data_IF_594763932894
#
_entry.id   IF_594763932894
#
_cell.length_a   1.000
_cell.length_b   1.000
_cell.length_c   1.000
_cell.angle_alpha   90.00
_cell.angle_beta   90.00
_cell.angle_gamma   90.00
#
_symmetry.space_group_name_H-M   'P 1'
#
loop_
_entity.id
_entity.type
_entity.pdbx_description
1 polymer ?
#
# COMPACT_ATOMS: atom_id res chain seq x y z
N UNK A 1 -23.79 3.98 -11.76
CA UNK A 1 -23.79 2.48 -11.04
C UNK A 1 -22.92 2.57 -9.82
N UNK A 2 -24.06 2.04 -8.59
CA UNK A 2 -23.67 2.25 -7.10
C UNK A 2 -22.82 0.61 -7.43
N UNK A 3 -21.22 0.51 -6.80
CA UNK A 3 -20.47 -0.94 -6.51
C UNK A 3 -21.11 -1.25 -4.98
N UNK A 4 -22.23 -2.20 -4.98
CA UNK A 4 -22.29 -2.83 -3.80
C UNK A 4 -21.46 -3.60 -3.30
N UNK A 5 -20.66 -3.08 -2.35
CA UNK A 5 -19.52 -3.79 -1.79
C UNK A 5 -20.58 -4.88 -0.84
N UNK A 6 -19.92 -5.89 -1.02
CA UNK A 6 -20.21 -7.25 -0.07
C UNK A 6 -19.83 -6.88 1.26
N UNK A 7 -20.58 -7.35 2.58
CA UNK A 7 -20.37 -7.24 3.46
C UNK A 7 -18.73 -8.18 4.21
N UNK A 8 -18.44 -9.01 3.51
CA UNK A 8 -17.69 -10.53 3.89
C UNK A 8 -16.55 -9.46 3.29
N UNK A 9 -16.08 -8.61 2.42
CA UNK A 9 -15.39 -7.99 1.44
C UNK A 9 -14.90 -6.62 2.61
N UNK A 10 -16.05 -6.08 3.13
CA UNK A 10 -15.72 -5.19 4.41
C UNK A 10 -14.63 -5.88 5.06
N UNK A 11 -15.43 -6.67 5.90
CA UNK A 11 -14.97 -7.68 6.78
C UNK A 11 -12.80 -8.09 6.06
N UNK A 12 -13.20 -7.72 5.27
CA UNK A 12 -11.36 -8.44 4.73
C UNK A 12 -10.92 -7.12 4.90
N UNK A 13 -11.01 -6.30 4.38
CA UNK A 13 -10.04 -5.56 4.26
C UNK A 13 -9.94 -4.55 5.85
N UNK A 14 -11.14 -4.46 6.79
CA UNK A 14 -11.08 -4.06 8.08
C UNK A 14 -9.76 -4.75 8.49
N UNK A 15 -10.02 -6.29 8.51
CA UNK A 15 -8.78 -7.00 8.86
C UNK A 15 -7.22 -6.90 8.61
N UNK A 16 -7.32 -6.31 7.17
CA UNK A 16 -5.94 -6.15 6.49
C UNK A 16 -5.46 -4.88 6.80
N UNK A 17 -6.68 -3.80 7.08
CA UNK A 17 -6.16 -2.40 7.69
C UNK A 17 -5.39 -2.70 9.52
N UNK A 18 -6.14 -3.87 10.23
CA UNK A 18 -5.47 -3.90 11.28
C UNK A 18 -3.97 -4.58 11.41
N UNK A 19 -3.90 -5.30 10.17
CA UNK A 19 -2.26 -5.94 10.20
C UNK A 19 -1.42 -5.15 9.64
N UNK A 20 -1.65 -3.85 8.72
CA UNK A 20 -1.10 -2.80 8.58
C UNK A 20 -0.74 -1.86 9.98
N UNK A 21 -2.05 -1.73 10.92
CA UNK A 21 -1.58 -0.92 12.04
C UNK A 21 -1.03 -2.05 13.35
N UNK A 22 -0.79 -3.07 13.15
CA UNK A 22 -0.21 -3.81 13.83
C UNK A 22 1.61 -3.77 13.37
N UNK A 23 1.90 -3.60 11.97
CA UNK A 23 3.03 -3.26 11.69
C UNK A 23 3.83 -2.17 12.59
N UNK A 24 3.03 -1.23 13.20
CA UNK A 24 4.07 -0.04 13.64
C UNK A 24 3.69 -0.19 15.33
N UNK A 25 3.32 -1.33 15.47
CA UNK A 25 3.76 -1.55 17.14
C UNK A 25 5.21 -2.89 17.73
N UNK A 26 5.51 -2.49 18.57
CA UNK A 26 6.59 -3.59 18.93
C UNK A 26 6.22 -4.47 19.73
N UNK A 27 6.78 -5.50 19.53
CA UNK A 27 6.31 -6.77 20.39
C UNK A 27 4.60 -6.80 19.95
N UNK A 28 4.14 -7.19 18.69
CA UNK A 28 3.24 -7.79 18.26
C UNK A 28 3.14 -9.31 18.41
N UNK A 29 3.73 -9.94 19.22
CA UNK A 29 3.47 -11.65 19.35
C UNK A 29 2.49 -12.22 19.98
N UNK A 30 1.35 -11.21 20.98
CA UNK A 30 0.80 -11.97 22.14
C UNK A 30 -0.43 -12.35 21.37
N UNK A 31 -0.83 -12.64 20.29
CA UNK A 31 -1.70 -13.35 19.19
C UNK A 31 -1.90 -15.00 19.61
N UNK A 32 -3.29 -15.28 19.52
CA UNK A 32 -2.76 -16.65 20.21
C UNK A 32 -2.81 -17.84 19.01
N UNK A 33 -3.55 -16.83 17.60
CA UNK A 33 -3.79 -17.47 16.32
C UNK A 33 -2.75 -17.10 15.14
N UNK A 34 -2.60 -16.05 15.54
CA UNK A 34 -1.78 -15.61 14.39
C UNK A 34 -0.63 -15.71 14.81
N UNK A 35 0.86 -15.98 14.23
CA UNK A 35 2.15 -16.52 14.86
C UNK A 35 3.23 -15.17 14.19
N UNK A 36 3.67 -14.16 14.61
CA UNK A 36 5.09 -13.44 14.12
C UNK A 36 6.08 -14.28 13.49
N UNK A 37 6.68 -14.95 12.31
CA UNK A 37 7.86 -15.53 12.06
C UNK A 37 9.16 -14.46 12.08
N UNK A 38 9.08 -13.16 11.89
CA UNK A 38 10.00 -12.56 11.96
C UNK A 38 9.28 -10.96 11.75
N UNK A 39 9.90 -10.15 12.35
CA UNK A 39 9.80 -8.69 12.32
C UNK A 39 11.32 -7.93 11.45
N UNK A 40 11.30 -7.12 10.95
CA UNK A 40 12.39 -6.32 9.84
C UNK A 40 12.05 -5.14 10.54
N UNK A 41 13.34 -4.07 10.47
CA UNK A 41 13.49 -2.66 10.29
C UNK A 41 14.65 -3.01 9.63
N UNK A 42 14.47 -2.03 8.78
CA UNK A 42 16.20 -1.67 7.86
C UNK A 42 15.99 -0.03 8.07
N UNK A 43 17.02 0.35 9.61
CA UNK A 43 17.44 1.35 9.32
C UNK A 43 18.30 2.17 8.67
N UNK A 44 19.22 2.00 7.91
CA UNK A 44 19.82 2.06 7.02
C UNK A 44 19.28 2.76 5.71
N UNK A 45 18.22 1.78 5.12
CA UNK A 45 17.21 2.51 4.10
C UNK A 45 16.85 3.43 4.02
N UNK A 46 16.62 3.83 3.02
CA UNK A 46 16.07 5.05 2.31
C UNK A 46 14.45 5.09 2.74
N UNK A 47 14.00 6.08 4.08
CA UNK A 47 12.35 5.49 4.73
C UNK A 47 12.26 4.83 6.46
N UNK A 48 13.71 3.92 6.82
CA UNK A 48 13.55 3.27 8.14
C UNK A 48 12.31 2.11 7.49
N UNK A 49 12.31 1.69 6.25
CA UNK A 49 11.23 0.63 6.23
C UNK A 49 11.32 -0.77 7.46
N UNK A 50 10.55 -0.73 8.10
CA UNK A 50 9.87 -1.98 8.72
C UNK A 50 8.55 -2.30 8.33
N UNK A 51 8.27 -3.57 8.92
CA UNK A 51 7.49 -4.71 8.67
C UNK A 51 7.54 -6.27 9.75
N UNK A 52 6.44 -6.66 9.24
CA UNK A 52 6.33 -8.04 9.49
C UNK A 52 5.55 -9.42 9.23
N UNK A 53 6.37 -10.38 9.03
CA UNK A 53 5.71 -11.26 8.55
C UNK A 53 5.34 -12.42 9.36
N UNK A 54 3.61 -12.42 9.47
CA UNK A 54 3.24 -13.27 10.29
C UNK A 54 2.11 -14.68 9.51
N UNK A 55 1.92 -15.92 10.40
CA UNK A 55 1.21 -16.84 9.91
C UNK A 55 -0.42 -16.52 10.87
N UNK A 56 -1.24 -16.46 9.92
CA UNK A 56 -2.69 -16.21 10.47
C UNK A 56 -3.38 -17.84 9.97
N UNK A 57 -3.22 -18.74 11.46
CA UNK A 57 -4.11 -19.95 11.24
C UNK A 57 -5.59 -19.82 11.01
N UNK A 58 -6.22 -18.89 11.26
CA UNK A 58 -7.39 -18.68 11.61
C UNK A 58 -7.91 -18.59 10.17
N UNK A 59 -7.62 -17.51 9.52
CA UNK A 59 -7.93 -17.11 8.18
C UNK A 59 -6.71 -18.20 6.88
N UNK A 60 -6.03 -18.85 7.04
CA UNK A 60 -5.14 -19.57 6.27
C UNK A 60 -4.05 -19.12 5.84
N UNK A 61 -3.37 -18.06 5.99
CA UNK A 61 -2.89 -17.18 4.80
C UNK A 61 -1.13 -16.60 5.50
N UNK A 62 -0.38 -16.07 4.86
CA UNK A 62 1.02 -15.95 5.49
C UNK A 62 0.88 -13.94 5.15
N UNK A 63 0.87 -13.58 5.98
CA UNK A 63 0.67 -11.85 6.29
C UNK A 63 2.01 -11.75 6.29
N UNK A 64 2.51 -10.42 4.98
CA UNK A 64 3.56 -9.51 5.00
C UNK A 64 2.79 -8.51 5.35
N UNK A 65 3.01 -7.37 6.25
CA UNK A 65 2.93 -6.27 6.58
C UNK A 65 3.72 -5.35 6.65
N UNK A 66 3.98 -4.39 5.90
CA UNK A 66 4.78 -3.20 5.61
C UNK A 66 4.92 -1.95 6.99
N UNK A 67 5.33 -1.34 7.51
CA UNK A 67 5.22 -0.50 8.24
C UNK A 67 5.42 0.89 7.62
N UNK A 68 4.55 1.54 7.11
CA UNK A 68 5.01 3.22 6.42
C UNK A 68 5.91 4.08 7.29
N UNK A 69 7.04 5.14 7.11
CA UNK A 69 7.96 6.05 7.44
C UNK A 69 7.07 6.56 8.21
N UNK A 70 7.07 6.64 9.61
CA UNK A 70 6.48 7.45 10.65
C UNK A 70 6.39 8.90 10.58
N UNK A 71 7.09 9.59 9.50
CA UNK A 71 7.46 11.01 9.28
C UNK A 71 7.12 11.38 7.78
N UNK A 72 5.96 10.99 7.27
CA UNK A 72 5.17 10.97 5.81
C UNK A 72 4.84 12.24 5.69
N UNK A 73 4.65 13.14 6.48
CA UNK A 73 4.90 14.55 6.29
C UNK A 73 6.00 15.10 5.86
N UNK A 74 6.88 15.13 6.44
CA UNK A 74 8.39 15.23 6.31
C UNK A 74 9.13 14.72 5.28
N UNK A 75 8.44 13.45 4.57
CA UNK A 75 8.74 13.00 3.16
C UNK A 75 8.81 13.28 1.74
N UNK A 76 6.95 14.07 2.05
CA UNK A 76 6.28 14.37 0.84
C UNK A 76 6.21 15.71 0.92
N UNK A 77 7.11 16.64 2.02
CA UNK A 77 8.08 17.75 1.98
C UNK A 77 9.39 18.09 1.07
N UNK A 78 10.04 16.77 1.03
CA UNK A 78 11.51 16.48 1.04
C UNK A 78 11.78 15.82 -0.40
N UNK A 79 10.43 15.59 -1.31
CA UNK A 79 10.51 14.66 -2.68
C UNK A 79 11.60 14.71 -3.42
N UNK A 80 12.59 13.58 -4.05
CA UNK A 80 13.29 13.57 -4.29
C UNK A 80 12.47 12.49 -5.63
N UNK A 81 12.08 12.39 -6.72
CA UNK A 81 11.00 12.36 -7.62
C UNK A 81 11.81 11.35 -8.66
N UNK A 82 12.89 10.71 -8.04
CA UNK A 82 13.75 10.18 -9.03
C UNK A 82 13.14 8.68 -9.02
N UNK A 83 12.95 8.22 -10.57
CA UNK A 83 12.87 6.79 -10.66
C UNK A 83 14.44 6.45 -10.86
N UNK A 84 14.67 4.82 -10.60
CA UNK A 84 15.70 4.05 -10.90
C UNK A 84 14.51 3.04 -12.17
N UNK A 85 15.49 2.63 -13.22
CA UNK A 85 15.09 1.64 -14.31
C UNK A 85 15.56 -0.09 -13.98
N UNK A 86 14.08 -0.60 -13.94
CA UNK A 86 13.90 -1.72 -13.44
C UNK A 86 13.49 -2.74 -14.34
N UNK A 87 14.56 -2.90 -15.47
CA UNK A 87 14.35 -3.22 -16.76
C UNK A 87 14.20 -5.09 -16.57
N UNK A 88 14.93 -5.28 -15.31
CA UNK A 88 15.53 -6.89 -14.97
C UNK A 88 13.82 -7.65 -14.64
N UNK A 89 12.78 -6.57 -14.23
CA UNK A 89 11.72 -6.83 -13.73
C UNK A 89 10.65 -6.81 -14.88
N UNK A 90 10.78 -6.05 -15.82
CA UNK A 90 9.75 -5.70 -16.92
C UNK A 90 10.20 -4.33 -17.51
N UNK A 91 10.42 -4.73 -19.09
CA UNK A 91 10.89 -4.07 -20.12
C UNK A 91 9.92 -2.25 -20.39
N UNK A 92 11.22 -1.18 -19.86
CA UNK A 92 10.74 -0.07 -19.70
C UNK A 92 10.49 0.40 -18.50
N UNK A 93 10.33 -0.33 -17.14
CA UNK A 93 9.93 -0.20 -15.84
C UNK A 93 10.87 0.71 -15.51
N UNK A 94 10.57 1.54 -14.50
CA UNK A 94 10.98 2.61 -13.26
C UNK A 94 10.08 2.90 -12.36
N UNK A 95 11.04 2.84 -11.40
CA UNK A 95 10.43 2.57 -10.09
C UNK A 95 10.70 3.86 -9.03
N UNK A 96 10.06 4.28 -7.98
CA UNK A 96 11.00 5.10 -7.55
C UNK A 96 12.07 4.77 -6.56
N UNK A 97 13.09 5.45 -6.76
CA UNK A 97 14.19 4.62 -6.50
C UNK A 97 14.48 4.83 -4.42
N UNK A 98 13.75 5.11 -3.61
CA UNK A 98 13.57 4.33 -2.66
C UNK A 98 12.60 3.63 -2.29
N UNK A 99 11.30 3.67 -2.42
CA UNK A 99 10.45 2.24 -2.45
C UNK A 99 10.87 1.09 -3.36
N UNK A 100 11.93 1.03 -4.38
CA UNK A 100 12.15 0.14 -4.67
C UNK A 100 13.11 -0.54 -4.26
N UNK A 101 14.14 0.32 -3.47
CA UNK A 101 14.89 -0.48 -2.57
C UNK A 101 14.38 -1.54 -1.54
N UNK A 102 13.31 -0.82 -0.69
CA UNK A 102 12.40 -1.40 0.08
C UNK A 102 11.96 -2.32 0.15
N UNK A 103 10.92 -2.61 -1.55
CA UNK A 103 10.73 -3.46 -2.51
C UNK A 103 11.28 -5.22 -2.57
N UNK A 104 12.68 -4.18 -3.39
CA UNK A 104 13.79 -5.67 -3.66
C UNK A 104 13.84 -6.45 -2.55
N UNK A 105 13.82 -6.04 -1.24
CA UNK A 105 14.38 -7.01 0.14
C UNK A 105 13.48 -8.30 0.18
N UNK A 106 12.13 -8.03 -0.66
CA UNK A 106 11.45 -8.67 0.07
C UNK A 106 10.11 -9.58 -1.09
N UNK A 107 10.19 -8.90 -2.49
CA UNK A 107 9.62 -9.06 -3.58
C UNK A 107 9.05 -10.52 -3.46
N UNK A 108 10.24 -10.98 -4.01
CA UNK A 108 9.91 -12.72 -3.97
C UNK A 108 8.91 -13.49 -3.04
N UNK A 109 8.47 -13.02 -1.82
CA UNK A 109 7.58 -13.54 -0.84
C UNK A 109 6.28 -13.28 -1.27
N UNK A 110 6.09 -12.02 -2.01
CA UNK A 110 4.79 -11.88 -1.85
C UNK A 110 3.80 -11.99 -2.80
N UNK A 111 2.62 -12.39 -2.87
CA UNK A 111 1.98 -12.89 -4.30
C UNK A 111 -0.02 -12.22 -4.27
N UNK A 112 -0.27 -11.50 -3.00
CA UNK A 112 -1.69 -10.36 -3.40
C UNK A 112 -1.19 -9.25 -2.52
N UNK A 113 -2.10 -8.09 -2.89
CA UNK A 113 -1.47 -7.20 -1.89
C UNK A 113 -2.94 -6.18 -1.92
N UNK A 114 -2.63 -5.81 -0.65
CA UNK A 114 -3.72 -4.36 0.28
C UNK A 114 -3.17 -3.10 -0.05
N UNK A 115 -3.30 -2.39 -0.23
CA UNK A 115 -2.74 -0.62 -0.33
C UNK A 115 -4.00 -0.10 0.45
N UNK A 116 -3.27 0.81 1.47
CA UNK A 116 -4.14 1.62 2.58
C UNK A 116 -3.00 3.06 2.50
N UNK A 117 -3.73 3.66 2.02
CA UNK A 117 -3.13 5.28 1.48
C UNK A 117 -1.30 5.18 0.80
N UNK A 118 -1.52 4.55 0.41
CA UNK A 118 -0.23 4.63 -0.72
C UNK A 118 0.03 5.30 -1.80
N UNK A 119 1.09 5.56 -2.15
CA UNK A 119 1.29 6.73 -3.08
C UNK A 119 2.04 6.20 -4.15
N UNK A 120 2.21 6.63 -5.11
CA UNK A 120 2.74 6.43 -6.20
C UNK A 120 3.75 5.77 -6.45
N UNK A 121 4.20 4.76 -7.11
CA UNK A 121 5.55 4.24 -6.69
C UNK A 121 6.08 3.81 -8.17
N UNK A 122 5.60 4.10 -9.39
CA UNK A 122 6.29 3.92 -10.54
C UNK A 122 5.81 4.76 -12.06
N UNK A 123 6.35 3.54 -13.20
CA UNK A 123 5.55 4.51 -14.71
C UNK A 123 4.23 4.11 -14.99
N UNK A 124 3.64 3.91 -15.80
CA UNK A 124 2.80 3.03 -16.40
C UNK A 124 3.14 1.55 -16.57
N UNK A 125 4.30 1.46 -17.30
CA UNK A 125 4.46 0.32 -17.35
C UNK A 125 4.96 -0.90 -16.38
N UNK A 126 5.65 -0.18 -15.30
CA UNK A 126 5.98 -0.54 -13.85
C UNK A 126 4.13 -1.35 -13.31
N UNK A 127 3.40 -0.10 -13.22
CA UNK A 127 1.65 -0.48 -12.81
C UNK A 127 1.36 -1.34 -13.40
N UNK A 128 0.82 -1.51 -15.36
CA UNK A 128 0.55 -2.55 -15.55
C UNK A 128 0.73 -3.68 -15.49
N UNK A 129 2.17 -4.19 -15.17
CA UNK A 129 2.84 -5.21 -14.95
C UNK A 129 2.56 -5.39 -13.30
N UNK A 130 2.85 -4.76 -12.43
CA UNK A 130 2.00 -5.41 -11.22
C UNK A 130 0.50 -5.60 -10.81
N UNK A 131 -0.17 -4.82 -11.80
CA UNK A 131 -1.67 -5.08 -11.98
C UNK A 131 -1.95 -6.58 -12.31
N UNK A 132 -1.00 -7.08 -13.38
CA UNK A 132 -1.25 -7.97 -13.81
C UNK A 132 -0.52 -9.24 -13.17
N UNK A 133 -0.25 -9.25 -11.77
CA UNK A 133 0.25 -10.31 -11.42
C UNK A 133 -0.32 -11.00 -10.19
N UNK A 134 -1.82 -9.84 -10.01
CA UNK A 134 -2.89 -10.68 -8.85
C UNK A 134 -3.57 -9.68 -8.75
N UNK A 135 -4.43 -9.67 -7.52
CA UNK A 135 -5.51 -9.31 -6.83
C UNK A 135 -5.02 -7.71 -6.48
N UNK A 136 -5.05 -6.72 -6.86
CA UNK A 136 -4.34 -5.58 -6.74
C UNK A 136 -5.75 -4.83 -5.57
N UNK A 137 -6.07 -4.49 -4.25
CA UNK A 137 -6.40 -3.54 -3.77
C UNK A 137 -6.00 -2.09 -3.04
N UNK A 138 -7.05 -0.90 -3.30
CA UNK A 138 -6.38 0.09 -2.60
C UNK A 138 -7.51 1.15 -2.17
N UNK A 139 -7.08 1.26 -0.62
CA UNK A 139 -8.40 1.55 -0.08
C UNK A 139 -7.54 3.17 0.53
N UNK A 140 -8.21 4.34 -0.22
CA UNK A 140 -7.97 5.56 0.49
C UNK A 140 -9.10 6.47 0.73
N UNK A 141 -8.69 7.13 1.85
CA UNK A 141 -9.67 8.29 2.01
C UNK A 141 -9.78 9.27 1.23
N UNK A 142 -10.48 10.25 1.44
CA UNK A 142 -10.83 10.85 0.27
C UNK A 142 -10.15 12.60 0.33
N UNK A 143 -9.66 12.71 1.62
CA UNK A 143 -8.80 13.58 1.64
C UNK A 143 -7.45 13.38 1.80
N UNK A 144 -7.03 12.18 2.09
CA UNK A 144 -5.54 12.28 1.89
C UNK A 144 -4.92 11.64 0.54
N UNK A 145 -3.74 13.14 0.99
CA UNK A 145 -2.71 13.52 -0.63
C UNK A 145 -2.06 12.63 -0.49
N UNK A 146 -1.81 11.37 0.37
CA UNK A 146 -0.31 10.73 0.26
C UNK A 146 -0.71 9.82 -1.17
N UNK A 147 -1.88 8.82 -1.55
CA UNK A 147 -2.28 8.57 -2.67
C UNK A 147 -2.36 9.40 -4.21
N UNK A 148 -2.19 11.03 -3.63
CA UNK A 148 -1.78 11.41 -4.90
C UNK A 148 0.02 12.18 -5.04
N UNK A 149 0.37 11.24 -4.41
CA UNK A 149 2.17 11.39 -4.57
C UNK A 149 2.55 10.43 -5.08
N UNK A 150 3.83 10.48 -5.82
CA UNK A 150 4.37 11.61 -6.44
C UNK A 150 3.14 11.86 -7.79
N UNK A 151 2.88 13.29 -8.12
CA UNK A 151 2.07 13.76 -9.12
C UNK A 151 2.48 12.99 -10.80
N UNK A 152 1.29 12.49 -11.26
CA UNK A 152 1.28 12.22 -12.28
C UNK A 152 2.10 12.91 -13.84
N UNK A 153 2.26 14.34 -13.54
CA UNK A 153 2.56 15.15 -14.05
C UNK A 153 4.47 14.70 -14.59
N UNK A 154 5.03 13.92 -13.47
CA UNK A 154 6.07 13.35 -13.00
C UNK A 154 6.27 11.79 -13.96
N UNK A 155 5.51 11.47 -14.62
CA UNK A 155 5.39 9.95 -14.96
C UNK A 155 5.26 9.11 -14.09
N UNK A 156 4.19 9.35 -12.90
CA UNK A 156 4.08 8.97 -11.68
C UNK A 156 2.68 8.24 -12.06
N UNK A 157 2.18 6.90 -11.91
CA UNK A 157 0.83 5.82 -12.26
C UNK A 157 0.81 4.91 -11.12
N UNK A 158 -0.64 5.27 -11.33
CA UNK A 158 -1.13 4.53 -9.76
C UNK A 158 -1.46 2.68 -10.17
N UNK A 159 -1.45 2.11 -9.17
CA UNK A 159 -1.82 0.54 -9.62
C UNK A 159 -2.89 0.60 -9.85
N UNK A 160 -3.34 -0.33 -11.33
CA UNK A 160 -4.73 -0.26 -11.71
C UNK A 160 -5.11 -1.42 -10.30
N UNK A 161 -6.77 -1.20 -9.77
CA UNK A 161 -7.21 -1.77 -9.02
C UNK A 161 -8.58 -1.53 -9.05
N UNK A 162 -9.31 -2.20 -8.07
CA UNK A 162 -10.77 -1.50 -7.65
C UNK A 162 -10.72 -0.57 -6.89
N UNK A 163 -10.56 0.57 -7.29
CA UNK A 163 -10.77 1.95 -6.26
C UNK A 163 -11.83 1.81 -5.10
N UNK A 164 -11.39 1.34 -3.91
CA UNK A 164 -12.57 1.70 -3.05
C UNK A 164 -12.30 2.96 -2.46
N UNK A 165 -12.85 4.21 -2.36
CA UNK A 165 -12.87 5.33 -1.73
C UNK A 165 -13.67 5.37 -0.30
N UNK A 166 -12.96 5.67 0.63
CA UNK A 166 -13.74 6.10 1.91
C UNK A 166 -14.30 7.20 1.99
N UNK A 167 -15.75 7.49 1.44
CA UNK A 167 -15.98 8.44 1.82
C UNK A 167 -16.63 8.46 3.35
N UNK A 168 -16.24 9.73 4.07
CA UNK A 168 -17.26 9.90 5.30
C UNK A 168 -18.48 10.55 5.19
N UNK A 169 -18.91 10.63 6.42
CA UNK A 169 -20.47 11.15 6.20
C UNK A 169 -20.69 12.46 5.76
N UNK A 170 -19.38 13.52 6.37
CA UNK A 170 -19.00 14.78 6.15
C UNK A 170 -19.05 14.92 4.67
N UNK A 171 -18.40 14.20 3.40
CA UNK A 171 -18.00 14.15 2.58
C UNK A 171 -19.00 14.10 1.43
N UNK A 172 -20.07 13.00 1.90
CA UNK A 172 -20.94 12.77 1.37
C UNK A 172 -22.20 12.96 1.23
N UNK A 173 -22.37 14.32 2.05
CA UNK A 173 -23.42 15.63 1.85
C UNK A 173 -22.72 16.63 1.24
N UNK A 174 -21.87 16.87 1.45
CA UNK A 174 -20.96 18.21 0.14
C UNK A 174 -20.98 17.16 -1.33
N UNK A 175 -20.76 16.21 -1.50
CA UNK A 175 -21.06 15.57 -2.73
C UNK A 175 -22.16 15.50 -3.43
N UNK A 176 -23.34 15.65 -2.71
CA UNK A 176 -24.69 15.48 -2.91
C UNK A 176 -25.54 16.92 -3.18
N UNK A 177 -24.59 17.61 -2.37
CA UNK A 177 -24.86 19.41 -2.87
C UNK A 177 -24.23 19.68 -4.18
N UNK A 178 -22.73 18.96 -4.27
CA UNK A 178 -22.50 19.12 -5.95
C UNK A 178 -23.20 18.47 -7.18
N UNK A 179 -24.07 17.74 -7.22
CA UNK A 179 -24.77 17.13 -8.16
C UNK A 179 -26.27 17.57 -8.33
N UNK A 180 -26.24 18.47 -8.05
CA UNK A 180 -27.85 19.66 -8.21
C UNK A 180 -27.22 20.09 -10.40
#
# INVERSE_FOLDING_TARGET
MEIEVLPQFIQQLTLYAQYAAAAYCSDNTNSSNTKTLTEFEDSESFGNVAGVLAVDKTNKQNVLSFRETRSIETWVANVRFAKDDVDDICDGCKVHTGFFKSWKAIAAATKDGYNYGAPRVGNEEFTEYVSAQGANFRVSPSNDIVPHMPPRMFGYHQIRTADIEMINEADSNIWNAGRR
#
